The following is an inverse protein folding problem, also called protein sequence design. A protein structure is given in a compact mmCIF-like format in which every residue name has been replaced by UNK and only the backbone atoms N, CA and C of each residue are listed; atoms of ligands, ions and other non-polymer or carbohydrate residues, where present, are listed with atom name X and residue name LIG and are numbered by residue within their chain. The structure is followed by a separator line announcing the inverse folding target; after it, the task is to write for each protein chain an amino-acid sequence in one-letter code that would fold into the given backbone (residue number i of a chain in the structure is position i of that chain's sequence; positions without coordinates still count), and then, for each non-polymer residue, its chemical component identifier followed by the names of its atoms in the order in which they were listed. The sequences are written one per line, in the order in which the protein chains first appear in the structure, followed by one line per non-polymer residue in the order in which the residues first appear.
data_IF_063942842118
#
_entry.id   IF_063942842118
#
_cell.length_a   1.000
_cell.length_b   1.000
_cell.length_c   1.000
_cell.angle_alpha   90.00
_cell.angle_beta   90.00
_cell.angle_gamma   90.00
#
_symmetry.space_group_name_H-M   'P 1'
#
loop_
_entity.id
_entity.type
_entity.pdbx_description
1 polymer ?
#
# COMPACT_ATOMS: atom_id res chain seq x y z
N UNK A 1 -23.71 -46.32 52.13
CA UNK A 1 -22.29 -45.92 50.81
C UNK A 1 -22.78 -44.90 50.64
N UNK A 2 -21.68 -43.26 50.80
CA UNK A 2 -21.27 -42.47 50.23
C UNK A 2 -20.58 -42.47 49.11
N UNK A 3 -21.62 -41.65 48.14
CA UNK A 3 -21.12 -41.19 46.30
C UNK A 3 -21.10 -40.09 46.58
N UNK A 4 -20.08 -38.87 46.87
CA UNK A 4 -20.22 -37.48 46.35
C UNK A 4 -20.16 -37.14 44.77
N UNK A 5 -20.74 -36.66 44.03
CA UNK A 5 -20.31 -35.99 42.75
C UNK A 5 -20.65 -34.91 42.66
N UNK A 6 -19.54 -34.10 42.32
CA UNK A 6 -18.83 -32.88 42.84
C UNK A 6 -19.64 -31.50 41.66
N UNK A 7 -20.12 -30.72 42.49
CA UNK A 7 -20.73 -29.14 41.71
C UNK A 7 -19.39 -29.00 40.23
N UNK A 8 -20.17 -29.13 39.27
CA UNK A 8 -19.24 -28.55 38.05
C UNK A 8 -19.37 -27.00 38.14
N UNK A 9 -19.16 -26.21 38.34
CA UNK A 9 -18.67 -24.94 38.08
C UNK A 9 -18.72 -24.33 36.71
N UNK A 10 -20.02 -24.52 36.19
CA UNK A 10 -19.78 -23.83 34.66
C UNK A 10 -19.21 -22.37 35.06
N UNK A 11 -18.18 -21.67 34.48
CA UNK A 11 -17.85 -20.86 34.56
C UNK A 11 -18.46 -20.10 33.08
N UNK A 12 -19.40 -19.42 32.85
CA UNK A 12 -19.32 -18.39 31.75
C UNK A 12 -18.00 -17.68 31.55
N UNK A 13 -17.27 -17.96 30.98
CA UNK A 13 -16.42 -17.24 30.26
C UNK A 13 -17.10 -16.19 29.44
N UNK A 14 -16.82 -15.54 30.02
CA UNK A 14 -17.63 -13.92 29.13
C UNK A 14 -16.68 -14.14 28.20
N UNK A 15 -17.00 -14.10 26.72
CA UNK A 15 -16.45 -14.15 25.78
C UNK A 15 -16.92 -12.21 25.44
N UNK A 16 -15.75 -11.59 25.97
CA UNK A 16 -15.37 -10.28 25.29
C UNK A 16 -14.79 -10.26 24.00
N UNK A 17 -16.09 -10.08 23.45
CA UNK A 17 -15.83 -10.51 21.72
C UNK A 17 -15.30 -8.64 21.86
N UNK A 18 -13.84 -8.99 21.96
CA UNK A 18 -13.00 -7.94 21.03
C UNK A 18 -13.47 -7.85 19.63
N UNK A 19 -14.61 -7.07 19.14
CA UNK A 19 -14.42 -7.48 17.86
C UNK A 19 -13.41 -6.78 17.21
N UNK A 20 -12.10 -7.73 16.79
CA UNK A 20 -11.48 -6.91 16.09
C UNK A 20 -11.79 -5.90 15.10
N UNK A 21 -11.25 -5.03 15.69
CA UNK A 21 -11.46 -3.86 14.24
C UNK A 21 -10.64 -3.98 13.46
N UNK A 22 -10.42 -5.60 12.61
CA UNK A 22 -9.69 -5.97 11.21
C UNK A 22 -9.68 -4.47 10.20
N UNK A 23 -9.23 -3.55 11.04
CA UNK A 23 -9.17 -2.16 9.87
C UNK A 23 -7.68 -2.09 9.60
N UNK A 24 -7.08 -3.31 9.23
CA UNK A 24 -5.93 -3.55 8.67
C UNK A 24 -5.14 -2.31 8.97
N UNK A 25 -4.01 -1.74 9.34
CA UNK A 25 -3.56 -0.31 9.89
C UNK A 25 -2.84 0.15 8.28
N UNK A 26 -3.47 1.42 8.62
CA UNK A 26 -3.27 1.99 7.39
C UNK A 26 -4.15 3.13 7.39
N UNK A 27 -3.89 4.71 6.90
CA UNK A 27 -5.06 5.55 7.17
C UNK A 27 -5.07 6.11 5.86
N UNK A 28 -4.71 5.78 4.74
CA UNK A 28 -4.74 6.04 2.97
C UNK A 28 -4.36 5.38 2.20
N UNK A 29 -4.66 5.68 1.14
CA UNK A 29 -3.65 4.72 0.03
C UNK A 29 -3.31 6.39 -0.76
N UNK A 30 -2.58 6.27 -1.41
CA UNK A 30 -1.79 7.25 -2.03
C UNK A 30 -1.54 6.55 -3.88
N UNK A 31 -1.92 7.30 -5.18
CA UNK A 31 -1.55 6.56 -6.14
C UNK A 31 -0.48 7.48 -6.72
N UNK A 32 0.12 6.80 -7.08
CA UNK A 32 1.65 6.62 -7.36
C UNK A 32 2.16 6.44 -8.98
N UNK A 33 2.24 7.10 -10.07
CA UNK A 33 2.34 6.53 -11.27
C UNK A 33 4.11 5.78 -11.32
N UNK A 34 3.79 4.62 -10.77
CA UNK A 34 5.28 3.54 -10.66
C UNK A 34 4.75 2.17 -10.93
N UNK A 35 5.41 1.66 -11.21
CA UNK A 35 5.71 0.03 -11.55
C UNK A 35 6.60 -0.64 -11.00
N UNK A 36 6.43 -1.51 -10.59
CA UNK A 36 7.10 -2.51 -9.73
C UNK A 36 8.26 -3.19 -10.55
N UNK A 37 9.24 -3.24 -10.26
CA UNK A 37 10.86 -3.43 -10.80
C UNK A 37 11.59 -4.78 -10.17
N UNK A 38 11.10 -4.76 -8.97
CA UNK A 38 11.40 -6.05 -8.37
C UNK A 38 10.81 -5.76 -6.57
N UNK A 39 10.89 -6.49 -6.09
CA UNK A 39 9.70 -6.83 -4.70
C UNK A 39 9.49 -5.63 -4.04
N UNK A 40 10.76 -4.75 -3.55
CA UNK A 40 10.98 -3.45 -3.22
C UNK A 40 11.56 -2.28 -3.82
N UNK A 41 11.52 -2.60 -5.10
CA UNK A 41 12.01 -1.15 -6.47
C UNK A 41 10.58 -1.13 -6.98
N UNK A 42 10.82 0.12 -7.11
CA UNK A 42 9.30 0.84 -8.32
C UNK A 42 10.52 1.31 -8.91
N UNK A 43 9.64 2.09 -10.24
CA UNK A 43 10.35 2.59 -11.49
C UNK A 43 9.40 3.71 -11.14
N UNK A 44 9.64 4.83 -10.76
CA UNK A 44 8.47 5.76 -10.82
C UNK A 44 8.65 6.86 -11.69
N UNK A 45 7.14 7.35 -12.30
CA UNK A 45 7.82 8.28 -13.00
C UNK A 45 7.79 10.04 -12.29
N UNK A 46 7.85 10.79 -13.03
CA UNK A 46 8.42 12.12 -12.38
C UNK A 46 7.01 13.17 -11.90
N UNK A 47 7.23 13.71 -11.28
CA UNK A 47 5.89 14.46 -11.14
C UNK A 47 5.24 14.91 -11.98
N UNK A 48 3.97 15.22 -11.52
CA UNK A 48 2.92 15.29 -13.04
C UNK A 48 2.35 14.80 -14.13
N UNK A 49 3.63 13.14 -14.27
CA UNK A 49 2.98 12.46 -15.19
C UNK A 49 2.09 11.63 -14.76
N UNK A 50 1.28 11.20 -15.90
CA UNK A 50 0.70 9.97 -16.01
C UNK A 50 0.64 8.18 -16.61
N UNK A 51 0.28 7.55 -16.06
CA UNK A 51 0.10 6.88 -17.29
C UNK A 51 -1.41 6.64 -17.86
N UNK A 52 -1.10 6.34 -19.30
CA UNK A 52 -1.93 6.14 -20.15
C UNK A 52 -2.57 4.70 -20.06
N UNK A 53 -3.66 4.80 -19.29
CA UNK A 53 -4.54 3.52 -19.44
C UNK A 53 -5.34 3.15 -20.61
N UNK A 54 -5.22 4.02 -21.58
CA UNK A 54 -6.58 3.99 -22.77
C UNK A 54 -5.69 2.68 -23.55
N UNK A 55 -4.57 2.81 -23.63
CA UNK A 55 -3.60 1.40 -24.43
C UNK A 55 -3.43 0.19 -23.93
N UNK A 56 -4.38 -0.28 -23.17
CA UNK A 56 -4.44 -1.53 -21.74
C UNK A 56 -3.04 -1.49 -20.85
N UNK A 57 -2.72 -2.12 -20.11
CA UNK A 57 -2.34 -2.43 -18.73
C UNK A 57 -0.46 -2.28 -19.32
N UNK A 58 -0.24 -0.55 -18.43
CA UNK A 58 0.82 0.53 -18.52
C UNK A 58 1.67 -0.40 -19.40
N UNK A 59 1.99 0.22 -20.56
CA UNK A 59 3.04 0.21 -21.46
C UNK A 59 4.07 0.47 -20.59
N UNK A 60 5.03 -1.07 -20.40
CA UNK A 60 6.03 -1.14 -19.47
C UNK A 60 7.17 -0.18 -19.60
N UNK A 61 7.23 0.81 -20.75
CA UNK A 61 8.17 1.19 -21.00
C UNK A 61 8.00 2.55 -21.14
N UNK A 62 7.35 3.76 -20.78
CA UNK A 62 7.05 5.00 -20.29
C UNK A 62 5.70 5.56 -19.59
N UNK A 63 5.64 6.87 -19.22
CA UNK A 63 4.80 7.18 -18.69
C UNK A 63 4.12 8.55 -19.67
N UNK A 64 3.11 8.41 -19.77
CA UNK A 64 1.95 9.43 -20.80
C UNK A 64 2.64 10.45 -21.30
N UNK A 65 3.23 11.26 -20.08
CA UNK A 65 3.93 12.51 -20.27
C UNK A 65 5.31 12.75 -20.24
N UNK A 66 6.43 11.80 -19.96
CA UNK A 66 7.71 11.47 -20.01
C UNK A 66 7.97 9.98 -19.50
N UNK A 67 9.12 9.87 -20.03
CA UNK A 67 10.44 8.61 -19.76
C UNK A 67 10.15 8.90 -17.59
N UNK A 68 10.65 7.46 -17.70
CA UNK A 68 11.13 7.61 -16.24
C UNK A 68 12.07 8.40 -15.99
N UNK A 69 12.23 8.62 -14.42
CA UNK A 69 13.20 9.32 -13.82
C UNK A 69 14.99 8.73 -13.92
N UNK A 70 15.76 9.40 -14.48
CA UNK A 70 16.61 8.83 -14.55
C UNK A 70 17.86 8.85 -13.62
N UNK A 71 19.31 7.97 -13.22
CA UNK A 71 19.58 8.03 -12.28
C UNK A 71 20.90 8.61 -12.74
N UNK A 72 22.33 8.96 -11.70
CA UNK A 72 23.66 9.31 -12.39
C UNK A 72 24.16 8.38 -13.26
N UNK A 73 23.85 7.04 -13.51
CA UNK A 73 24.50 6.07 -14.85
C UNK A 73 23.52 6.30 -15.92
N UNK A 74 22.31 6.74 -15.78
CA UNK A 74 21.60 6.75 -17.17
C UNK A 74 20.37 5.49 -17.25
N UNK A 75 20.69 4.86 -16.10
CA UNK A 75 19.37 3.51 -15.83
C UNK A 75 18.34 4.16 -15.21
N UNK A 76 16.86 3.83 -15.58
CA UNK A 76 15.67 3.77 -14.55
C UNK A 76 15.74 4.29 -13.50
N UNK A 77 15.11 5.62 -12.41
CA UNK A 77 15.47 5.71 -11.21
C UNK A 77 14.53 4.63 -10.61
N UNK A 78 14.99 3.90 -9.51
CA UNK A 78 14.53 2.92 -8.88
C UNK A 78 14.37 3.50 -7.14
N UNK A 79 12.92 3.64 -6.74
CA UNK A 79 12.80 3.95 -6.01
C UNK A 79 12.27 3.20 -4.38
N UNK A 80 12.66 3.39 -3.38
CA UNK A 80 11.63 2.58 -1.80
C UNK A 80 10.32 2.94 -1.83
N UNK A 81 9.29 2.49 -1.52
CA UNK A 81 7.75 2.45 -1.02
C UNK A 81 7.49 3.87 -0.69
N UNK A 82 8.51 3.93 0.56
CA UNK A 82 8.50 5.22 0.96
C UNK A 82 8.94 6.48 0.82
N UNK A 83 10.18 6.32 -0.47
CA UNK A 83 10.54 7.53 -1.48
C UNK A 83 9.43 7.79 -2.31
N UNK A 84 8.71 6.97 -3.26
CA UNK A 84 7.85 6.96 -4.13
C UNK A 84 6.86 7.93 -3.16
N UNK A 85 6.31 6.85 -2.16
CA UNK A 85 5.47 8.18 -1.55
C UNK A 85 6.09 9.15 -0.98
N UNK A 86 7.09 9.79 -0.50
CA UNK A 86 7.31 10.95 -0.29
C UNK A 86 7.38 11.79 -1.82
N UNK A 87 7.70 11.21 -2.80
CA UNK A 87 7.98 12.37 -3.91
C UNK A 87 6.80 12.75 -4.50
N UNK A 88 5.60 11.43 -3.97
CA UNK A 88 3.98 11.98 -4.65
C UNK A 88 2.66 12.67 -4.07
N UNK A 89 3.42 12.30 -2.96
CA UNK A 89 1.82 12.15 -1.44
C UNK A 89 2.51 13.34 -0.90
N UNK A 90 2.03 14.68 -0.42
CA UNK A 90 2.31 15.62 0.92
C UNK A 90 1.37 15.42 1.60
N UNK A 91 2.10 15.10 2.95
CA UNK A 91 0.93 14.89 4.24
C UNK A 91 0.52 16.02 4.50
N UNK A 92 -0.85 16.14 5.42
CA UNK A 92 -1.41 17.22 6.53
C UNK A 92 -0.01 17.66 7.39
N UNK A 93 -0.26 19.17 7.53
CA UNK A 93 0.70 18.98 8.24
C UNK A 93 0.75 19.19 9.77
N UNK A 94 1.40 18.64 10.33
CA UNK A 94 1.88 18.08 11.53
C UNK A 94 2.07 16.60 12.10
N UNK A 95 2.29 16.07 10.26
CA UNK A 95 1.63 14.60 10.09
C UNK A 95 3.07 14.34 8.73
N UNK A 96 3.54 13.13 9.12
CA UNK A 96 4.30 12.26 8.13
C UNK A 96 3.45 11.23 7.78
N UNK A 97 3.41 10.91 6.30
CA UNK A 97 3.00 9.84 5.98
C UNK A 97 3.81 8.30 6.27
N UNK A 98 3.97 7.63 5.88
CA UNK A 98 4.94 6.19 6.50
C UNK A 98 4.19 5.28 5.68
N UNK A 99 4.81 4.66 4.60
CA UNK A 99 4.25 3.53 3.70
C UNK A 99 4.31 2.44 4.37
N UNK A 100 3.05 1.64 4.20
CA UNK A 100 2.62 -0.04 4.90
C UNK A 100 3.29 -0.84 3.98
N UNK A 101 2.68 -0.65 2.47
CA UNK A 101 2.75 -1.55 2.08
C UNK A 101 2.37 -1.29 0.32
N UNK A 102 2.97 -1.93 -0.68
CA UNK A 102 2.18 -1.62 -1.83
C UNK A 102 0.73 -2.12 -2.15
N UNK A 103 -0.11 -1.85 -2.71
CA UNK A 103 -1.60 -2.97 -2.84
C UNK A 103 -1.63 -2.90 -4.04
N UNK A 104 -2.38 -3.75 -5.19
CA UNK A 104 -2.12 -3.95 -6.09
C UNK A 104 -3.65 -3.54 -6.69
N UNK A 105 -3.78 -2.91 -7.41
CA UNK A 105 -5.08 -2.20 -8.26
C UNK A 105 -5.29 -3.38 -9.84
N UNK A 106 -6.35 -4.19 -10.10
CA UNK A 106 -6.65 -4.52 -11.11
C UNK A 106 -7.64 -3.93 -12.15
N UNK A 107 -7.47 -3.53 -13.27
CA UNK A 107 -8.26 -2.60 -14.20
C UNK A 107 -9.82 -4.07 -14.12
N UNK A 108 -10.92 -3.67 -15.55
CA UNK A 108 -11.73 -4.05 -15.70
C UNK A 108 -11.27 -5.83 -15.90
N UNK A 109 -10.22 -5.66 -16.89
CA UNK A 109 -10.24 -7.57 -17.28
C UNK A 109 -9.21 -7.95 -16.04
N UNK A 110 -9.24 -7.48 -14.60
CA UNK A 110 -8.52 -8.44 -14.34
C UNK A 110 -6.64 -8.28 -14.23
N UNK A 111 -6.53 -7.06 -14.60
CA UNK A 111 -4.57 -6.59 -15.09
C UNK A 111 -4.11 -6.08 -14.01
N UNK A 112 -2.84 -6.26 -13.40
CA UNK A 112 -2.37 -4.97 -12.72
C UNK A 112 -2.51 -3.74 -13.63
N UNK A 113 -3.27 -2.75 -12.95
CA UNK A 113 -3.41 -1.19 -13.44
C UNK A 113 -2.14 -0.91 -12.96
N UNK A 114 -1.48 -0.14 -13.91
CA UNK A 114 -0.13 0.09 -13.68
C UNK A 114 0.64 1.24 -12.60
N UNK A 115 -0.58 1.60 -11.86
CA UNK A 115 -0.57 2.65 -10.43
C UNK A 115 0.20 1.79 -9.44
N UNK A 116 0.93 2.18 -8.84
CA UNK A 116 1.26 1.51 -7.61
C UNK A 116 0.22 2.36 -6.59
N UNK A 117 -0.93 1.74 -5.77
CA UNK A 117 -0.52 2.53 -5.02
C UNK A 117 -0.21 1.98 -3.87
N UNK A 118 0.30 2.81 -2.89
CA UNK A 118 0.81 2.86 -1.48
C UNK A 118 -0.03 3.22 -0.41
N UNK A 119 -0.48 1.65 0.64
CA UNK A 119 -0.93 2.03 1.47
C UNK A 119 0.10 3.11 2.44
N UNK A 120 -0.67 3.66 3.56
CA UNK A 120 0.09 4.55 4.23
C UNK A 120 -0.33 4.83 5.85
N UNK A 121 0.18 5.25 6.55
CA UNK A 121 -0.16 5.48 8.13
C UNK A 121 0.52 6.86 7.66
N UNK A 122 -0.75 7.77 8.91
CA UNK A 122 -0.27 9.52 9.49
C UNK A 122 0.21 9.44 10.77
N UNK A 123 1.56 9.23 10.70
CA UNK A 123 2.29 9.57 12.18
C UNK A 123 2.48 11.15 12.67
N UNK A 124 1.90 11.21 13.92
CA UNK A 124 2.15 12.73 14.07
C UNK A 124 3.79 13.00 14.26
N UNK A 125 4.29 14.21 13.29
CA UNK A 125 5.70 14.98 13.97
C UNK A 125 5.67 15.66 14.97
#
# INVERSE_FOLDING_TARGET
MRTHILSTILALFTIVGAANADTLGWDGVAEVPAIAAAPDRYLVCPQGAHFDTSRGAVDKNFCSKGPFDWDALGAPKTLTLQQALDQHFKAPPGTRAVAVGPLPVYNSDGRVDGWLHIAYKLVKE
#
